data_IF_658434656321
#
_entry.id   IF_658434656321
#
_cell.length_a   1.000
_cell.length_b   1.000
_cell.length_c   1.000
_cell.angle_alpha   90.00
_cell.angle_beta   90.00
_cell.angle_gamma   90.00
#
_symmetry.space_group_name_H-M   'P 1'
#
loop_
_entity.id
_entity.type
_entity.pdbx_description
1 polymer ?
#
# COMPACT_ATOMS: atom_id res chain seq x y z
N UNK A 1 -2.52 -19.23 28.05
CA UNK A 1 -1.98 -20.13 26.46
C UNK A 1 -3.17 -20.41 26.28
N UNK A 2 -3.56 -19.37 25.08
CA UNK A 2 -4.66 -19.95 24.53
C UNK A 2 -4.16 -20.11 23.41
N UNK A 3 -4.17 -21.71 22.29
CA UNK A 3 -3.43 -22.26 21.32
C UNK A 3 -4.38 -21.49 19.97
N UNK A 4 -3.46 -20.83 18.89
CA UNK A 4 -3.65 -20.55 18.00
C UNK A 4 -4.58 -21.79 17.32
N UNK A 5 -5.66 -20.80 16.68
CA UNK A 5 -6.64 -21.67 15.67
C UNK A 5 -6.94 -22.42 14.42
N UNK A 6 -5.29 -22.39 14.07
CA UNK A 6 -4.56 -22.75 12.71
C UNK A 6 -4.46 -24.15 13.02
N UNK A 7 -4.48 -24.77 14.18
CA UNK A 7 -3.75 -26.22 14.24
C UNK A 7 -4.98 -27.23 14.31
N UNK A 8 -6.08 -27.13 13.89
CA UNK A 8 -7.10 -28.36 14.47
C UNK A 8 -7.41 -28.87 13.52
N UNK A 9 -7.34 -28.32 12.15
CA UNK A 9 -7.79 -29.39 10.77
C UNK A 9 -6.95 -30.18 9.85
N UNK A 10 -6.23 -31.11 10.72
CA UNK A 10 -4.81 -32.06 9.98
C UNK A 10 -4.88 -33.05 10.76
N UNK A 11 -5.94 -33.33 11.29
CA UNK A 11 -6.08 -35.17 11.68
C UNK A 11 -7.20 -35.17 11.49
N UNK A 12 -7.93 -36.08 10.32
CA UNK A 12 -8.49 -37.25 10.15
C UNK A 12 -8.46 -37.99 8.63
N UNK A 13 -8.30 -38.97 8.84
CA UNK A 13 -8.23 -39.76 6.86
C UNK A 13 -7.32 -40.53 6.80
N UNK A 14 -7.60 -41.50 7.57
CA UNK A 14 -6.53 -43.44 7.18
C UNK A 14 -7.26 -43.83 6.26
N UNK A 15 -6.79 -44.36 5.00
CA UNK A 15 -6.98 -45.68 4.11
C UNK A 15 -8.05 -45.99 3.65
N UNK A 16 -8.33 -45.95 2.48
CA UNK A 16 -8.15 -47.46 1.75
C UNK A 16 -7.97 -47.33 -0.21
N UNK A 17 -7.34 -48.83 -0.34
CA UNK A 17 -6.95 -48.39 -1.51
C UNK A 17 -8.06 -48.89 -2.79
N UNK A 18 -6.65 -48.87 -3.82
CA UNK A 18 -7.38 -49.26 -5.06
C UNK A 18 -8.08 -48.72 -6.47
N UNK A 19 -7.46 -48.55 -6.97
CA UNK A 19 -8.02 -48.18 -8.73
C UNK A 19 -7.64 -46.84 -9.28
N UNK A 20 -6.35 -46.78 -10.39
CA UNK A 20 -5.87 -46.17 -11.26
C UNK A 20 -6.79 -45.17 -12.33
N UNK A 21 -7.35 -44.13 -11.97
CA UNK A 21 -8.02 -43.78 -12.47
C UNK A 21 -7.61 -42.17 -12.75
N UNK A 22 -6.56 -41.62 -13.56
CA UNK A 22 -6.39 -40.19 -14.15
C UNK A 22 -7.39 -39.33 -13.98
N UNK A 23 -7.99 -38.92 -13.09
CA UNK A 23 -8.89 -37.94 -12.94
C UNK A 23 -7.73 -36.31 -12.53
N UNK A 24 -7.74 -35.36 -13.71
CA UNK A 24 -7.05 -34.25 -13.56
C UNK A 24 -8.23 -33.86 -12.87
N UNK A 25 -7.83 -33.26 -11.66
CA UNK A 25 -8.47 -32.88 -10.16
C UNK A 25 -8.09 -31.40 -10.54
N UNK A 26 -9.26 -30.89 -11.02
CA UNK A 26 -9.29 -29.34 -11.41
C UNK A 26 -9.28 -29.06 -9.95
N UNK A 27 -8.20 -28.07 -9.60
CA UNK A 27 -8.40 -27.49 -8.06
C UNK A 27 -9.63 -26.38 -8.13
N UNK A 28 -10.26 -26.62 -7.72
CA UNK A 28 -11.77 -25.46 -7.66
C UNK A 28 -11.49 -24.16 -6.89
N UNK A 29 -10.48 -23.65 -7.17
CA UNK A 29 -9.91 -21.98 -6.77
C UNK A 29 -11.03 -21.66 -7.16
N UNK A 30 -11.90 -21.39 -5.49
CA UNK A 30 -12.98 -20.55 -5.36
C UNK A 30 -11.99 -19.43 -4.96
N UNK A 31 -12.75 -17.98 -5.62
CA UNK A 31 -12.05 -16.82 -5.01
C UNK A 31 -12.54 -16.78 -3.89
N UNK A 32 -11.09 -16.88 -2.97
CA UNK A 32 -10.89 -17.01 -1.89
C UNK A 32 -11.08 -15.32 -1.34
N UNK A 33 -12.06 -14.82 -0.16
CA UNK A 33 -12.64 -13.81 0.48
C UNK A 33 -11.30 -14.00 1.55
N UNK A 34 -11.12 -12.55 1.26
CA UNK A 34 -10.07 -11.78 1.69
C UNK A 34 -10.34 -12.02 3.28
N UNK A 35 -9.47 -12.07 3.70
CA UNK A 35 -9.01 -12.64 5.19
C UNK A 35 -9.21 -11.15 5.79
N UNK A 36 -9.20 -11.16 7.31
CA UNK A 36 -9.23 -9.82 7.75
C UNK A 36 -8.13 -9.42 8.19
N UNK A 37 -7.05 -10.03 7.93
CA UNK A 37 -5.71 -9.83 7.84
C UNK A 37 -4.92 -9.45 6.44
N UNK A 38 -5.44 -9.43 5.68
CA UNK A 38 -4.92 -9.06 4.04
C UNK A 38 -4.83 -7.49 4.54
N UNK A 39 -3.62 -7.28 3.81
CA UNK A 39 -3.09 -5.76 3.19
C UNK A 39 -3.31 -5.61 2.09
N UNK A 40 -4.17 -5.33 1.16
CA UNK A 40 -4.48 -5.16 -0.17
C UNK A 40 -3.98 -4.78 -0.95
N UNK A 41 -3.40 -3.43 -0.68
CA UNK A 41 -2.81 -2.28 -1.28
C UNK A 41 -1.80 -1.65 -0.46
N UNK A 42 -1.16 -0.38 -1.08
CA UNK A 42 -0.11 0.31 -0.29
C UNK A 42 -0.97 1.44 0.61
N UNK A 43 -0.55 1.71 1.53
CA UNK A 43 -1.28 1.56 2.54
C UNK A 43 -3.00 1.78 3.14
N UNK A 44 -3.17 -0.17 2.96
CA UNK A 44 -4.19 -0.76 3.16
C UNK A 44 -5.68 -0.66 3.07
N UNK A 45 -5.95 0.33 2.67
CA UNK A 45 -7.37 0.64 2.00
C UNK A 45 -7.64 1.70 0.98
N UNK A 46 -8.50 1.63 0.17
CA UNK A 46 -8.64 2.91 -0.93
C UNK A 46 -8.12 4.35 -0.17
N UNK A 47 -9.17 4.12 1.00
CA UNK A 47 -9.06 5.79 1.64
C UNK A 47 -7.43 6.41 2.06
N UNK A 48 -6.28 5.14 1.98
CA UNK A 48 -4.78 5.35 2.10
C UNK A 48 -4.81 5.74 3.45
N UNK A 49 -5.62 5.08 4.98
CA UNK A 49 -5.19 5.38 6.00
C UNK A 49 -4.18 4.63 6.92
N UNK A 50 -3.63 3.90 6.34
CA UNK A 50 -2.49 2.87 6.71
C UNK A 50 -2.63 2.11 8.10
N UNK A 51 -4.47 1.82 7.98
CA UNK A 51 -4.53 0.93 9.11
C UNK A 51 -5.43 -0.55 9.09
N UNK A 52 -4.74 -1.39 9.22
CA UNK A 52 -5.75 -2.86 9.63
C UNK A 52 -6.41 -2.59 10.76
N UNK A 53 -7.78 -2.79 11.48
CA UNK A 53 -8.40 -2.67 12.34
C UNK A 53 -8.64 -4.06 13.09
N UNK A 54 -8.92 -5.02 12.20
CA UNK A 54 -8.36 -6.36 12.01
C UNK A 54 -7.03 -7.64 12.81
N UNK A 55 -5.92 -6.26 11.87
CA UNK A 55 -4.78 -7.16 12.32
C UNK A 55 -3.83 -6.93 13.47
N UNK A 56 -3.31 -7.94 14.09
CA UNK A 56 -2.66 -7.38 15.53
C UNK A 56 -1.10 -7.63 15.03
N UNK A 57 0.03 -6.76 14.79
CA UNK A 57 1.23 -7.05 15.28
C UNK A 57 2.03 -6.91 16.45
N UNK A 58 3.21 -7.54 16.59
CA UNK A 58 4.03 -7.69 18.12
C UNK A 58 4.10 -6.10 18.97
N UNK A 59 4.41 -6.42 20.04
CA UNK A 59 3.83 -5.16 21.34
C UNK A 59 4.65 -4.95 22.19
N UNK A 60 5.43 -5.52 22.16
CA UNK A 60 6.89 -5.69 23.50
C UNK A 60 8.20 -5.71 22.67
N UNK A 61 8.16 -6.35 21.63
CA UNK A 61 9.64 -6.75 20.99
C UNK A 61 9.43 -7.46 19.83
N UNK A 62 10.44 -7.49 18.86
CA UNK A 62 10.30 -8.60 18.07
C UNK A 62 11.42 -9.16 17.98
N UNK A 63 11.86 -10.48 16.80
CA UNK A 63 12.94 -11.13 16.33
C UNK A 63 12.14 -11.78 14.85
N UNK A 64 13.17 -11.61 14.06
CA UNK A 64 13.39 -12.16 12.58
C UNK A 64 12.48 -14.02 12.61
N UNK A 65 11.23 -14.11 12.04
CA UNK A 65 10.77 -15.06 12.34
C UNK A 65 11.35 -16.09 11.07
N UNK A 66 11.41 -15.16 9.93
CA UNK A 66 12.30 -15.71 8.43
C UNK A 66 12.76 -14.70 7.76
N UNK A 67 13.79 -14.62 6.66
CA UNK A 67 14.25 -14.22 5.73
C UNK A 67 14.21 -14.56 4.32
N UNK A 68 14.11 -14.18 3.26
CA UNK A 68 13.79 -14.05 2.08
C UNK A 68 15.13 -13.48 1.45
N UNK A 69 15.73 -13.84 0.78
CA UNK A 69 17.08 -13.29 0.58
C UNK A 69 16.78 -13.18 -1.04
N UNK A 70 17.23 -12.10 -1.96
CA UNK A 70 17.01 -11.92 -2.99
C UNK A 70 17.75 -10.47 -3.76
N UNK A 71 18.97 -11.12 -3.67
CA UNK A 71 20.21 -10.05 -4.48
C UNK A 71 20.03 -9.65 -5.45
N UNK A 72 19.97 -7.84 -5.49
CA UNK A 72 19.60 -7.38 -7.07
C UNK A 72 18.18 -7.53 -7.14
N UNK A 73 17.11 -7.75 -6.23
CA UNK A 73 15.86 -7.76 -6.40
C UNK A 73 15.01 -6.53 -6.13
N UNK A 74 15.88 -5.35 -5.14
CA UNK A 74 14.57 -4.49 -4.94
C UNK A 74 15.28 -3.41 -5.54
N UNK A 75 14.93 -2.52 -6.41
CA UNK A 75 15.41 -1.25 -6.20
C UNK A 75 15.15 -0.56 -5.48
N UNK A 76 14.34 -0.20 -4.75
CA UNK A 76 13.40 0.52 -3.71
C UNK A 76 13.00 -0.35 -2.39
N UNK A 77 12.50 0.69 -1.75
CA UNK A 77 11.62 -0.02 -0.29
C UNK A 77 10.40 -0.03 -0.38
N UNK A 78 9.88 -0.20 -1.17
CA UNK A 78 8.43 0.02 -1.86
C UNK A 78 7.39 -1.55 -0.58
N UNK A 79 6.77 -0.95 0.26
CA UNK A 79 6.04 -1.96 0.69
C UNK A 79 5.49 -3.08 0.16
N UNK A 80 5.53 -4.28 0.74
CA UNK A 80 5.13 -5.38 0.53
C UNK A 80 3.40 -5.36 0.58
N UNK A 81 2.28 -6.20 0.05
CA UNK A 81 1.13 -6.21 0.43
C UNK A 81 0.85 -7.93 0.48
N UNK A 82 -0.28 -7.97 1.42
CA UNK A 82 -0.24 -9.46 1.99
C UNK A 82 -1.98 -10.06 1.81
N UNK A 83 -1.92 -10.68 0.91
CA UNK A 83 -3.24 -11.52 0.43
C UNK A 83 -3.44 -12.77 1.07
N UNK A 84 -4.24 -13.66 1.61
CA UNK A 84 -4.32 -14.51 2.21
C UNK A 84 -3.27 -15.22 3.10
N UNK A 85 -2.23 -16.09 2.49
CA UNK A 85 -1.21 -16.70 2.70
C UNK A 85 -0.01 -16.00 2.25
N UNK A 86 -0.44 -15.13 0.92
CA UNK A 86 0.60 -14.81 0.44
C UNK A 86 1.26 -13.29 0.55
N UNK A 87 2.75 -13.10 0.31
CA UNK A 87 3.25 -12.11 0.59
C UNK A 87 3.62 -11.48 -1.01
N UNK A 88 3.49 -10.50 -1.16
CA UNK A 88 3.65 -10.04 -2.60
C UNK A 88 4.84 -8.47 -2.40
N UNK A 89 6.05 -8.85 -3.01
CA UNK A 89 7.02 -7.79 -3.05
C UNK A 89 7.30 -7.13 -4.55
N UNK A 90 7.31 -5.78 -4.94
CA UNK A 90 7.67 -5.86 -6.03
C UNK A 90 9.18 -5.17 -6.16
N UNK A 91 10.33 -5.55 -7.23
CA UNK A 91 10.88 -5.49 -7.05
C UNK A 91 11.86 -4.87 -8.72
N UNK A 92 12.74 -6.08 -9.20
CA UNK A 92 12.99 -6.10 -10.77
C UNK A 92 11.91 -7.05 -11.38
N UNK A 93 10.68 -6.90 -10.74
CA UNK A 93 9.70 -7.64 -11.05
C UNK A 93 8.59 -8.22 -9.50
N UNK A 94 7.75 -9.39 -9.84
CA UNK A 94 7.02 -9.50 -9.10
C UNK A 94 7.40 -10.56 -8.06
N UNK A 95 7.67 -10.88 -6.69
CA UNK A 95 8.26 -11.47 -6.24
C UNK A 95 6.76 -12.30 -5.30
N UNK A 96 6.41 -13.36 -5.14
CA UNK A 96 5.46 -13.52 -4.20
C UNK A 96 5.40 -14.88 -3.72
N UNK A 97 5.63 -14.84 -2.28
CA UNK A 97 5.94 -15.23 -1.12
C UNK A 97 4.88 -16.02 -0.57
N UNK A 98 5.26 -17.43 0.33
CA UNK A 98 4.33 -18.00 1.27
C UNK A 98 4.59 -17.11 2.84
N UNK A 99 3.64 -16.68 3.50
CA UNK A 99 3.74 -15.38 4.16
C UNK A 99 4.14 -16.11 5.57
N UNK A 100 3.59 -17.34 5.82
CA UNK A 100 4.07 -18.42 6.88
C UNK A 100 5.61 -18.79 7.45
N UNK A 101 6.31 -19.12 5.87
CA UNK A 101 7.44 -19.74 5.89
C UNK A 101 8.55 -19.05 5.04
N UNK A 102 8.24 -17.72 4.32
CA UNK A 102 9.13 -16.70 3.39
C UNK A 102 9.62 -17.51 2.19
N UNK A 103 9.05 -19.33 1.80
CA UNK A 103 9.57 -19.70 0.91
C UNK A 103 9.00 -19.04 -0.56
N UNK A 104 9.33 -18.88 -1.72
CA UNK A 104 9.06 -18.66 -3.04
C UNK A 104 7.74 -19.42 -3.42
N UNK A 105 7.09 -18.80 -3.67
CA UNK A 105 5.40 -19.54 -4.27
C UNK A 105 6.09 -19.54 -6.28
N UNK A 106 6.08 -18.00 -6.18
CA UNK A 106 6.88 -17.45 -7.79
C UNK A 106 7.51 -16.74 -8.23
N UNK A 107 7.71 -16.29 -9.30
CA UNK A 107 8.13 -15.00 -9.52
C UNK A 107 8.10 -14.86 -11.01
N UNK A 108 7.77 -13.09 -11.52
CA UNK A 108 7.62 -12.72 -12.40
C UNK A 108 8.48 -11.63 -12.80
N UNK A 109 9.41 -11.79 -13.34
CA UNK A 109 10.18 -10.47 -14.09
C UNK A 109 9.43 -9.17 -15.17
N UNK A 110 9.24 -8.33 -14.63
CA UNK A 110 8.79 -7.23 -15.10
C UNK A 110 9.28 -6.37 -14.47
N UNK A 111 9.00 -4.48 -15.67
CA UNK A 111 9.23 -3.63 -14.76
C UNK A 111 7.99 -2.31 -13.72
N UNK A 112 7.68 -3.19 -12.72
CA UNK A 112 7.22 -3.35 -11.81
C UNK A 112 7.74 -2.19 -10.84
N UNK A 113 7.48 -1.20 -10.63
CA UNK A 113 7.81 -0.36 -9.46
C UNK A 113 7.38 0.35 -8.51
N UNK A 114 5.31 0.13 -8.28
CA UNK A 114 4.66 0.44 -7.22
C UNK A 114 4.26 -0.40 -6.18
N UNK A 115 4.08 -0.64 -5.36
CA UNK A 115 3.41 -1.81 -4.59
C UNK A 115 1.77 -2.39 -5.14
N UNK A 116 1.55 -3.80 -5.24
CA UNK A 116 0.44 -4.12 -6.31
C UNK A 116 -0.71 -3.77 -5.01
N UNK A 117 -1.83 -3.60 -5.97
CA UNK A 117 -3.26 -3.46 -5.42
C UNK A 117 -3.86 -3.91 -6.14
N UNK A 118 -5.14 -5.26 -4.96
CA UNK A 118 -5.76 -6.48 -5.03
C UNK A 118 -6.79 -6.04 -5.71
N UNK A 119 -7.31 -6.19 -6.61
CA UNK A 119 -8.62 -6.25 -7.80
C UNK A 119 -9.12 -7.63 -7.79
N UNK A 120 -10.12 -7.44 -7.31
CA UNK A 120 -11.48 -8.78 -7.67
C UNK A 120 -11.60 -8.67 -8.89
N UNK A 121 -11.11 -9.95 -9.52
CA UNK A 121 -11.72 -9.58 -11.54
C UNK A 121 -13.61 -10.58 -11.24
N UNK A 122 -14.13 -9.80 -12.49
CA UNK A 122 -15.06 -10.70 -12.76
C UNK A 122 -15.68 -12.15 -13.47
N UNK A 123 -13.97 -11.92 -14.37
CA UNK A 123 -13.89 -12.20 -15.42
C UNK A 123 -12.98 -14.09 -15.67
N UNK A 124 -12.33 -13.51 -14.42
CA UNK A 124 -10.90 -14.43 -14.10
C UNK A 124 -11.50 -15.12 -12.46
N UNK A 125 -11.13 -16.27 -12.21
CA UNK A 125 -11.59 -17.30 -11.43
C UNK A 125 -10.37 -16.58 -10.19
N UNK A 126 -9.16 -16.14 -10.22
CA UNK A 126 -8.30 -15.64 -9.49
C UNK A 126 -8.06 -14.16 -9.55
N UNK A 127 -7.58 -13.31 -8.13
CA UNK A 127 -7.00 -11.70 -8.50
C UNK A 127 -6.56 -10.86 -9.22
N UNK A 128 -7.06 -10.24 -9.67
CA UNK A 128 -5.89 -9.01 -10.11
C UNK A 128 -5.02 -8.49 -9.54
N UNK A 129 -3.83 -8.57 -9.63
CA UNK A 129 -2.79 -7.73 -9.21
C UNK A 129 -2.70 -6.15 -10.10
N UNK A 130 -3.10 -4.93 -9.79
CA UNK A 130 -2.89 -3.30 -10.70
C UNK A 130 -1.18 -3.35 -9.79
N UNK A 131 -0.49 -2.96 -10.91
CA UNK A 131 1.46 -2.82 -10.72
C UNK A 131 1.23 -1.63 -11.94
N UNK A 132 1.99 -0.13 -10.97
CA UNK A 132 2.71 0.51 -11.56
C UNK A 132 4.11 0.71 -12.00
N UNK A 133 4.08 1.21 -13.51
CA UNK A 133 5.40 1.63 -13.81
C UNK A 133 5.41 2.61 -14.30
N UNK A 134 6.87 2.95 -14.89
CA UNK A 134 7.18 4.43 -15.16
C UNK A 134 6.73 4.40 -17.01
N UNK A 135 6.26 3.18 -17.53
CA UNK A 135 5.56 2.70 -19.09
C UNK A 135 4.11 2.52 -18.58
N UNK A 136 3.37 2.71 -17.79
CA UNK A 136 1.84 2.29 -17.70
C UNK A 136 1.51 1.58 -16.42
N UNK A 137 0.26 0.71 -16.44
CA UNK A 137 0.01 -0.26 -15.38
C UNK A 137 -0.06 -1.57 -15.80
N UNK A 138 0.06 -2.56 -14.88
CA UNK A 138 -0.21 -3.99 -15.66
C UNK A 138 -1.09 -4.56 -14.52
N UNK A 139 -1.82 -5.43 -15.28
CA UNK A 139 -2.53 -6.58 -14.48
C UNK A 139 -2.03 -7.77 -14.18
N UNK A 140 -1.65 -8.29 -12.90
CA UNK A 140 -1.03 -9.14 -13.01
C UNK A 140 -2.19 -10.78 -12.30
N UNK A 141 -1.83 -11.67 -12.23
CA UNK A 141 -2.29 -13.23 -11.56
C UNK A 141 -1.86 -12.89 -10.65
N UNK A 142 -2.66 -12.70 -9.73
CA UNK A 142 -2.53 -12.89 -8.00
C UNK A 142 -1.88 -14.62 -8.14
N UNK A 143 -2.50 -15.48 -8.55
CA UNK A 143 -1.97 -16.85 -8.62
C UNK A 143 -0.52 -17.16 -9.09
N UNK A 144 -0.18 -16.53 -9.72
CA UNK A 144 0.96 -16.54 -10.77
C UNK A 144 0.84 -17.54 -12.07
N UNK A 145 -0.44 -17.63 -12.65
CA UNK A 145 -0.36 -18.47 -13.89
C UNK A 145 0.05 -20.05 -13.43
N UNK A 146 0.49 -20.21 -14.44
CA UNK A 146 0.96 -21.77 -14.42
C UNK A 146 2.72 -22.17 -15.15
N UNK A 147 3.24 -22.48 -14.13
CA UNK A 147 4.42 -23.00 -14.08
C UNK A 147 4.88 -24.29 -14.91
N UNK A 148 6.03 -24.55 -16.13
CA UNK A 148 6.53 -25.57 -16.64
C UNK A 148 7.48 -26.53 -15.38
N UNK A 149 6.55 -27.87 -15.41
CA UNK A 149 7.68 -29.02 -14.74
C UNK A 149 9.13 -28.77 -14.72
N UNK A 150 9.93 -28.05 -13.77
CA UNK A 150 11.63 -28.28 -13.97
C UNK A 150 12.29 -26.96 -14.37
N UNK A 151 11.30 -25.80 -14.46
CA UNK A 151 11.59 -25.00 -15.16
C UNK A 151 10.98 -23.23 -14.28
N UNK A 152 12.03 -22.19 -14.17
CA UNK A 152 11.24 -21.38 -13.40
C UNK A 152 10.31 -20.52 -14.30
N UNK A 153 9.89 -20.98 -15.48
CA UNK A 153 9.37 -20.27 -16.37
C UNK A 153 7.91 -20.22 -15.52
N UNK A 154 6.91 -19.36 -15.95
CA UNK A 154 5.97 -18.36 -15.32
C UNK A 154 4.84 -18.21 -16.82
N UNK A 155 3.82 -18.84 -16.91
CA UNK A 155 3.11 -18.62 -17.99
C UNK A 155 1.87 -18.07 -17.61
N UNK A 156 0.80 -16.59 -18.07
CA UNK A 156 -0.41 -16.14 -17.91
C UNK A 156 -0.05 -15.83 -16.39
N UNK A 157 0.68 -14.75 -16.02
CA UNK A 157 1.31 -14.33 -15.00
C UNK A 157 0.69 -12.46 -14.99
N UNK A 158 1.20 -11.88 -16.77
CA UNK A 158 0.25 -10.93 -16.94
C UNK A 158 -0.85 -11.47 -17.81
N UNK A 159 -1.82 -10.54 -17.29
CA UNK A 159 -3.24 -10.44 -18.14
C UNK A 159 -3.54 -9.40 -18.74
N UNK A 160 -2.76 -8.55 -18.59
CA UNK A 160 -2.76 -6.86 -19.61
C UNK A 160 -1.96 -5.97 -18.88
N UNK A 161 -1.68 -5.11 -20.27
CA UNK A 161 -1.36 -4.02 -20.02
C UNK A 161 -1.57 -2.92 -20.22
N UNK A 162 -1.63 -1.71 -19.52
CA UNK A 162 -2.12 -0.56 -20.20
C UNK A 162 -0.87 0.41 -20.07
N UNK A 163 -0.23 0.77 -21.22
CA UNK A 163 0.76 1.54 -21.66
C UNK A 163 0.35 2.65 -21.98
N UNK A 164 1.52 3.74 -21.38
CA UNK A 164 0.92 5.46 -21.91
C UNK A 164 2.11 5.41 -22.91
N UNK A 165 2.09 6.13 -23.88
CA UNK A 165 2.88 6.50 -24.51
C UNK A 165 3.97 7.93 -24.05
N UNK A 166 5.27 7.37 -23.73
CA UNK A 166 5.72 8.57 -22.69
C UNK A 166 6.13 9.19 -23.90
N UNK A 167 5.15 10.36 -23.48
CA UNK A 167 5.46 11.76 -24.40
C UNK A 167 6.57 12.62 -23.33
N UNK A 168 7.48 12.98 -24.32
CA UNK A 168 8.31 14.32 -24.51
C UNK A 168 9.26 15.00 -23.67
N UNK A 169 9.83 14.03 -22.45
CA UNK A 169 10.48 14.57 -21.41
C UNK A 169 11.67 13.58 -21.65
N UNK A 170 12.88 13.95 -21.46
CA UNK A 170 14.69 13.61 -21.71
C UNK A 170 14.94 13.36 -20.15
N UNK A 171 14.25 14.46 -19.32
CA UNK A 171 14.67 13.76 -17.95
C UNK A 171 13.57 12.46 -17.25
N UNK A 172 14.06 12.01 -16.13
CA UNK A 172 13.64 11.37 -15.90
C UNK A 172 12.20 10.61 -15.61
N UNK A 173 11.58 10.01 -16.29
CA UNK A 173 10.07 9.37 -15.76
C UNK A 173 9.68 9.60 -14.34
N UNK A 174 8.74 10.29 -13.86
CA UNK A 174 8.15 10.48 -12.62
C UNK A 174 7.69 8.94 -11.76
N UNK A 175 8.67 8.86 -10.61
CA UNK A 175 8.02 7.27 -9.97
C UNK A 175 7.04 7.49 -10.29
N UNK A 176 6.39 5.90 -10.48
CA UNK A 176 5.06 5.45 -10.24
C UNK A 176 4.68 5.74 -9.14
N UNK A 177 3.27 6.29 -9.25
CA UNK A 177 2.66 6.14 -7.90
C UNK A 177 1.53 4.70 -8.08
N UNK A 178 1.20 4.46 -6.18
CA UNK A 178 0.74 2.89 -6.26
C UNK A 178 -1.05 2.91 -6.53
N UNK A 179 -1.26 2.17 -7.34
CA UNK A 179 -2.64 1.85 -8.07
C UNK A 179 -3.22 1.96 -6.93
N UNK A 180 -4.56 2.79 -6.97
CA UNK A 180 -5.59 2.60 -5.58
C UNK A 180 -7.05 1.31 -6.49
N UNK A 181 -7.58 0.63 -5.75
CA UNK A 181 -8.02 -0.14 -6.15
C UNK A 181 -10.12 0.24 -5.37
N UNK A 182 -11.21 0.58 -5.97
CA UNK A 182 -11.78 0.56 -5.26
C UNK A 182 -13.07 0.85 -6.02
N UNK A 183 -14.37 0.30 -5.96
CA UNK A 183 -15.61 0.01 -6.09
C UNK A 183 -15.58 -0.40 -8.14
N UNK A 184 -14.78 -1.81 -7.99
CA UNK A 184 -14.29 -2.13 -9.24
C UNK A 184 -13.28 -1.53 -10.26
N UNK A 185 -13.00 -0.44 -9.90
CA UNK A 185 -12.13 0.37 -10.77
C UNK A 185 -10.56 0.11 -10.31
N UNK A 186 -9.30 1.14 -11.32
CA UNK A 186 -8.27 1.15 -10.42
C UNK A 186 -8.08 2.33 -10.73
N UNK A 187 -7.56 3.69 -9.81
CA UNK A 187 -7.77 4.70 -9.94
C UNK A 187 -5.73 5.28 -9.91
N UNK A 188 -5.39 5.68 -10.76
CA UNK A 188 -3.48 5.73 -11.26
C UNK A 188 -3.31 7.28 -11.51
N UNK A 189 -2.69 7.90 -11.42
CA UNK A 189 -2.27 8.98 -12.32
C UNK A 189 -1.10 8.25 -13.37
N UNK A 190 -1.39 9.23 -14.43
CA UNK A 190 -0.42 8.51 -15.65
C UNK A 190 0.69 9.35 -15.59
N UNK A 191 1.67 8.46 -15.57
CA UNK A 191 2.79 8.67 -15.36
C UNK A 191 3.67 9.70 -16.66
N UNK A 192 4.05 11.11 -16.18
CA UNK A 192 4.46 11.70 -17.19
C UNK A 192 3.57 12.99 -17.75
N UNK A 193 2.52 12.62 -17.06
CA UNK A 193 0.93 13.63 -17.80
C UNK A 193 0.50 14.04 -17.04
N UNK A 194 -0.23 15.11 -17.10
CA UNK A 194 -1.12 15.99 -15.83
C UNK A 194 -2.84 14.74 -15.71
N UNK A 195 -2.60 13.91 -16.16
CA UNK A 195 -4.18 13.21 -16.09
C UNK A 195 -4.11 12.54 -15.14
N UNK A 196 -5.45 12.08 -14.33
CA UNK A 196 -5.93 10.82 -13.55
C UNK A 196 -6.53 9.78 -14.47
N UNK A 197 -6.52 8.55 -14.47
CA UNK A 197 -7.02 7.93 -15.17
C UNK A 197 -8.26 6.50 -13.89
N UNK A 198 -9.18 5.95 -14.52
CA UNK A 198 -9.65 4.94 -13.79
C UNK A 198 -9.95 3.88 -14.84
N UNK A 199 -9.28 2.65 -14.78
CA UNK A 199 -9.21 1.74 -15.31
C UNK A 199 -9.75 0.51 -14.87
N UNK A 200 -10.26 -0.18 -16.09
CA UNK A 200 -11.08 -1.64 -15.65
C UNK A 200 -9.84 -2.82 -15.26
N UNK A 201 -10.39 -3.62 -13.86
CA UNK A 201 -9.52 -4.15 -13.75
C UNK A 201 -9.06 -5.29 -14.25
N UNK A 202 -10.42 -5.96 -14.88
CA UNK A 202 -10.42 -7.25 -15.77
C UNK A 202 -9.70 -7.02 -17.35
N UNK A 203 -9.50 -5.95 -17.78
CA UNK A 203 -8.62 -5.21 -19.25
C UNK A 203 -7.54 -4.39 -19.21
N UNK A 204 -7.71 -4.03 -18.44
CA UNK A 204 -6.68 -2.71 -18.01
C UNK A 204 -7.27 -1.53 -19.17
N UNK A 205 -8.99 -1.17 -19.70
CA UNK A 205 -8.96 -0.14 -20.44
C UNK A 205 -9.63 1.21 -19.73
N UNK A 206 -8.99 2.06 -20.17
CA UNK A 206 -9.36 3.47 -19.66
C UNK A 206 -10.68 3.33 -20.11
N UNK A 207 -11.58 3.85 -18.45
CA UNK A 207 -13.04 3.83 -18.48
C UNK A 207 -13.22 5.11 -18.50
N UNK A 208 -12.07 6.60 -17.87
CA UNK A 208 -12.61 7.85 -18.00
C UNK A 208 -10.70 8.69 -18.15
N UNK A 209 -10.94 9.16 -18.58
CA UNK A 209 -9.52 10.09 -18.08
C UNK A 209 -9.40 11.50 -17.83
N UNK A 210 -8.74 12.07 -17.32
CA UNK A 210 -9.26 13.51 -16.77
C UNK A 210 -8.04 14.28 -16.59
N UNK A 211 -7.54 15.44 -17.14
CA UNK A 211 -6.62 15.98 -17.44
C UNK A 211 -6.85 17.04 -16.12
N UNK A 212 -5.69 17.24 -15.15
CA UNK A 212 -6.04 18.27 -13.84
C UNK A 212 -5.29 19.28 -13.84
N UNK A 213 -4.41 19.39 -14.59
CA UNK A 213 -3.73 20.43 -15.15
C UNK A 213 -3.96 21.25 -16.84
N UNK A 214 -4.50 22.27 -16.98
CA UNK A 214 -4.26 22.58 -18.62
C UNK A 214 -3.32 23.11 -19.03
N UNK A 215 -2.23 23.34 -18.11
CA UNK A 215 -0.76 23.85 -18.78
C UNK A 215 -0.04 22.66 -18.95
N UNK A 216 0.15 22.77 -20.39
CA UNK A 216 1.42 21.84 -20.97
C UNK A 216 3.08 21.87 -20.31
N UNK A 217 3.05 23.19 -20.04
CA UNK A 217 3.95 23.57 -19.02
C UNK A 217 4.98 23.27 -17.93
N UNK A 218 3.60 22.80 -16.99
CA UNK A 218 3.61 22.40 -15.45
C UNK A 218 3.28 20.84 -15.20
N UNK A 219 4.11 20.12 -14.83
CA UNK A 219 4.42 18.42 -14.68
C UNK A 219 3.51 18.70 -13.08
N UNK A 220 2.36 17.65 -13.15
CA UNK A 220 1.86 17.74 -11.77
C UNK A 220 2.50 16.30 -11.41
N UNK A 221 3.48 16.59 -10.28
CA UNK A 221 3.35 15.31 -9.61
C UNK A 221 2.81 14.93 -8.66
N UNK A 222 2.16 13.76 -9.18
CA UNK A 222 0.45 13.39 -8.19
C UNK A 222 0.95 12.38 -7.05
N UNK A 223 0.19 12.16 -5.88
CA UNK A 223 0.35 11.51 -5.00
C UNK A 223 -0.64 10.40 -5.65
N UNK A 224 -0.55 9.34 -4.53
CA UNK A 224 -1.45 8.18 -4.62
C UNK A 224 -2.80 8.84 -4.06
N UNK A 225 -3.56 8.63 -4.97
CA UNK A 225 -5.23 8.88 -4.54
C UNK A 225 -5.75 8.51 -3.31
N UNK A 226 -6.31 8.89 -2.75
CA UNK A 226 -7.61 8.61 -1.60
C UNK A 226 -9.04 7.94 -2.73
N UNK A 227 -9.76 7.60 -2.09
CA UNK A 227 -11.05 6.55 -2.78
C UNK A 227 -11.74 6.50 -1.72
N UNK A 228 -13.13 7.25 -1.85
CA UNK A 228 -14.56 7.36 -0.66
C UNK A 228 -15.35 7.52 -1.35
N UNK A 229 -17.01 6.91 -0.74
CA UNK A 229 -18.10 7.68 -1.58
C UNK A 229 -18.35 7.79 -2.67
N UNK A 230 -17.78 7.45 -3.87
CA UNK A 230 -18.18 7.86 -5.05
C UNK A 230 -16.69 9.10 -5.48
N UNK A 231 -16.25 9.55 -4.14
CA UNK A 231 -14.93 10.37 -5.22
C UNK A 231 -13.70 10.11 -4.97
N UNK A 232 -12.72 10.03 -5.60
CA UNK A 232 -11.64 10.25 -6.16
C UNK A 232 -10.37 11.65 -5.63
N UNK A 233 -9.65 11.72 -4.46
CA UNK A 233 -9.62 13.09 -3.91
C UNK A 233 -7.80 12.89 -4.12
N UNK A 234 -7.64 13.70 -5.04
CA UNK A 234 -5.84 13.65 -5.44
C UNK A 234 -5.31 15.09 -5.41
N UNK A 235 -3.74 14.94 -4.76
CA UNK A 235 -2.99 15.50 -4.59
C UNK A 235 -1.89 15.76 -5.35
N UNK A 236 -1.84 17.54 -5.77
CA UNK A 236 -0.56 17.35 -6.83
C UNK A 236 0.41 18.50 -6.32
N UNK A 237 1.81 18.71 -6.99
CA UNK A 237 2.81 19.49 -6.98
C UNK A 237 2.04 20.69 -7.44
N UNK A 238 2.24 22.39 -7.53
CA UNK A 238 2.56 22.58 -5.93
C UNK A 238 1.59 22.00 -5.42
N UNK A 239 0.75 22.53 -4.90
CA UNK A 239 -0.54 22.48 -3.44
C UNK A 239 -1.94 22.38 -4.41
N UNK A 240 -2.43 21.38 -5.43
CA UNK A 240 -3.20 21.48 -5.98
C UNK A 240 -4.15 20.05 -5.02
N UNK A 241 -5.22 20.33 -4.99
CA UNK A 241 -6.46 19.08 -4.10
C UNK A 241 -7.38 19.02 -5.32
N UNK A 242 -7.90 17.96 -5.47
CA UNK A 242 -8.65 17.53 -6.32
C UNK A 242 -9.54 16.72 -6.31
N UNK A 243 -10.87 16.73 -5.99
CA UNK A 243 -12.41 15.77 -6.33
C UNK A 243 -12.94 15.25 -7.30
N UNK A 244 -12.66 14.17 -7.79
CA UNK A 244 -13.61 13.35 -8.96
C UNK A 244 -14.62 12.61 -8.96
N UNK A 245 -15.44 12.47 -9.66
CA UNK A 245 -16.32 11.52 -9.43
C UNK A 245 -15.82 10.39 -9.75
N UNK A 246 -15.85 9.27 -9.38
CA UNK A 246 -15.58 7.66 -9.61
C UNK A 246 -15.91 7.32 -11.05
N UNK A 247 -17.09 7.51 -11.43
CA UNK A 247 -17.89 6.94 -12.73
C UNK A 247 -17.48 7.77 -13.29
N UNK A 248 -17.52 8.78 -13.78
CA UNK A 248 -17.19 9.63 -14.45
C UNK A 248 -15.92 10.62 -15.01
N UNK A 249 -15.13 10.59 -13.33
CA UNK A 249 -13.90 11.74 -13.65
C UNK A 249 -14.47 12.90 -13.92
N UNK A 250 -15.29 13.64 -13.84
CA UNK A 250 -16.05 14.73 -13.61
C UNK A 250 -14.93 15.18 -12.50
N UNK A 251 -14.71 16.02 -12.87
CA UNK A 251 -13.96 17.15 -11.86
C UNK A 251 -15.39 17.81 -10.67
N UNK A 252 -15.37 17.19 -9.51
CA UNK A 252 -16.22 17.60 -8.64
C UNK A 252 -16.14 19.17 -8.22
N UNK A 253 -14.89 19.53 -7.45
CA UNK A 253 -14.07 20.45 -7.33
C UNK A 253 -12.53 20.03 -7.14
N UNK A 254 -11.98 21.68 -7.29
CA UNK A 254 -10.48 21.71 -7.19
C UNK A 254 -10.02 22.90 -6.82
N UNK A 255 -9.06 22.81 -5.86
CA UNK A 255 -8.46 24.49 -5.22
C UNK A 255 -6.98 24.08 -5.07
N UNK A 256 -6.19 25.29 -5.08
CA UNK A 256 -5.27 25.13 -4.58
C UNK A 256 -4.93 25.43 -2.57
N UNK A 257 -4.41 25.27 -1.95
CA UNK A 257 -4.15 25.51 -0.24
C UNK A 257 -2.75 26.41 -0.49
N UNK A 258 -2.89 26.82 0.57
CA UNK A 258 -1.55 28.02 0.83
C UNK A 258 -0.19 27.34 1.06
N UNK A 259 0.02 26.07 1.25
CA UNK A 259 1.23 25.52 1.02
C UNK A 259 1.48 24.73 0.29
N UNK A 260 2.92 24.21 -0.25
CA UNK A 260 3.85 23.47 -1.00
C UNK A 260 3.82 22.31 -0.63
N UNK A 261 4.22 21.27 -2.01
CA UNK A 261 4.24 20.06 -1.63
C UNK A 261 3.79 19.05 -0.61
N UNK A 262 2.51 19.04 -1.32
CA UNK A 262 1.30 17.95 -0.76
C UNK A 262 1.65 16.83 -0.44
N UNK A 263 1.37 15.82 0.40
CA UNK A 263 1.77 14.61 0.48
C UNK A 263 0.41 14.24 0.23
N UNK A 264 0.42 12.73 0.55
CA UNK A 264 -0.69 11.85 0.01
C UNK A 264 -1.95 11.85 0.93
N UNK A 265 -3.56 12.33 0.25
CA UNK A 265 -4.29 12.45 0.72
C UNK A 265 -4.93 11.28 1.54
N UNK A 266 -4.95 11.41 2.52
CA UNK A 266 -6.51 10.09 3.37
C UNK A 266 -7.82 10.70 3.76
N UNK A 267 -8.90 10.06 2.83
CA UNK A 267 -10.13 10.23 3.02
C UNK A 267 -10.48 9.78 4.06
N UNK A 268 -11.30 9.98 5.51
CA UNK A 268 -12.03 10.08 6.09
C UNK A 268 -13.64 10.18 7.01
N UNK A 269 -14.13 9.50 7.68
CA UNK A 269 -15.38 10.11 7.47
C UNK A 269 -15.52 11.37 8.48
N UNK A 270 -14.75 11.85 8.72
CA UNK A 270 -14.82 13.23 9.13
C UNK A 270 -14.47 14.68 7.85
N UNK A 271 -14.07 13.78 7.19
CA UNK A 271 -13.42 15.00 5.86
C UNK A 271 -12.40 14.42 5.25
N UNK A 272 -11.51 14.92 4.49
CA UNK A 272 -10.07 14.74 3.92
C UNK A 272 -9.00 15.41 4.64
N UNK A 273 -8.15 14.58 4.92
CA UNK A 273 -7.17 14.79 5.47
C UNK A 273 -5.99 15.13 4.52
N UNK A 274 -5.62 16.10 4.33
CA UNK A 274 -4.20 16.60 3.56
C UNK A 274 -3.01 17.26 4.43
N UNK A 275 -2.34 16.11 4.62
CA UNK A 275 -0.82 16.87 4.89
C UNK A 275 0.50 17.23 3.78
N UNK A 276 0.96 18.27 4.68
CA UNK A 276 1.49 19.00 3.70
C UNK A 276 3.14 19.48 4.48
N UNK A 277 3.83 19.86 3.55
CA UNK A 277 4.97 20.07 4.32
C UNK A 277 5.36 20.87 5.93
N UNK A 278 4.51 22.11 6.01
CA UNK A 278 4.25 22.75 7.32
C UNK A 278 3.00 22.27 8.31
N UNK A 279 2.24 21.99 7.58
CA UNK A 279 0.58 21.80 7.96
C UNK A 279 -0.25 20.85 7.51
N UNK A 280 -1.19 20.57 8.43
CA UNK A 280 -1.95 19.32 8.11
C UNK A 280 -3.38 20.01 7.87
N UNK A 281 -4.14 19.49 7.16
CA UNK A 281 -5.14 20.25 6.73
C UNK A 281 -6.50 19.01 6.82
N UNK A 282 -7.63 19.79 7.51
CA UNK A 282 -9.16 18.92 7.42
C UNK A 282 -9.87 19.74 6.20
N UNK A 283 -10.29 19.16 4.92
CA UNK A 283 -10.96 19.58 4.28
C UNK A 283 -12.39 19.06 4.16
N UNK A 284 -13.52 19.82 4.29
CA UNK A 284 -14.75 18.80 4.09
C UNK A 284 -14.66 18.67 2.55
N UNK A 285 -15.41 16.72 2.13
CA UNK A 285 -15.57 16.54 1.33
C UNK A 285 -15.75 16.40 -0.14
N UNK A 286 -17.15 17.62 0.42
CA UNK A 286 -18.10 18.01 -0.91
C UNK A 286 -17.80 19.51 -1.67
N UNK A 287 -17.23 19.81 -1.09
CA UNK A 287 -16.63 21.41 -1.62
C UNK A 287 -14.91 21.86 -1.30
N UNK A 288 -14.62 21.20 -0.60
CA UNK A 288 -13.13 21.55 -0.29
C UNK A 288 -12.57 22.32 0.56
N UNK A 289 -13.80 22.76 1.53
CA UNK A 289 -13.40 23.80 1.74
C UNK A 289 -12.71 23.66 3.65
N UNK A 290 -11.72 24.50 4.26
CA UNK A 290 -10.57 24.17 5.46
C UNK A 290 -11.95 23.80 6.83
N UNK A 291 -11.99 23.02 7.24
CA UNK A 291 -12.54 22.74 8.76
C UNK A 291 -11.67 22.82 9.34
N UNK A 292 -10.44 22.55 9.32
CA UNK A 292 -9.45 22.94 10.72
C UNK A 292 -7.86 23.08 10.07
N UNK A 293 -7.22 23.52 10.22
CA UNK A 293 -5.77 23.16 9.99
C UNK A 293 -5.23 23.21 10.99
N UNK A 294 -3.70 22.43 11.16
CA UNK A 294 -3.13 22.74 12.11
C UNK A 294 -1.43 22.59 11.65
N UNK A 295 -0.62 23.75 12.19
CA UNK A 295 0.74 24.00 11.61
C UNK A 295 1.79 23.29 12.49
N UNK A 296 2.54 22.48 12.03
CA UNK A 296 3.45 21.52 12.35
C UNK A 296 4.57 22.53 13.06
N UNK A 297 5.42 22.15 14.00
CA UNK A 297 6.53 23.08 14.59
C UNK A 297 7.55 23.13 13.53
N UNK A 298 7.72 21.62 12.34
CA UNK A 298 9.04 21.94 11.38
C UNK A 298 7.50 20.97 10.41
N UNK A 299 8.47 21.29 8.87
CA UNK A 299 7.65 20.03 7.80
C UNK A 299 8.17 18.61 8.15
N UNK A 300 6.56 18.60 7.45
CA UNK A 300 6.57 16.81 7.60
C UNK A 300 7.18 16.40 7.16
N UNK A 301 8.00 14.82 7.36
CA UNK A 301 8.36 14.32 6.45
C UNK A 301 7.86 14.14 4.81
N UNK A 302 8.26 13.97 4.34
CA UNK A 302 7.81 12.92 2.40
C UNK A 302 7.46 11.97 2.77
N UNK A 303 6.59 11.55 3.53
CA UNK A 303 5.63 10.52 3.69
C UNK A 303 4.27 10.51 4.31
N UNK A 304 3.38 9.94 3.65
CA UNK A 304 2.24 9.59 3.83
C UNK A 304 2.09 9.44 5.89
N UNK A 305 0.80 10.06 6.17
CA UNK A 305 0.31 10.61 7.51
C UNK A 305 -0.53 8.69 7.51
N UNK A 306 -0.76 8.13 8.69
CA UNK A 306 -2.14 7.22 9.18
C UNK A 306 -2.92 7.81 9.61
N UNK A 307 -4.36 7.17 9.52
CA UNK A 307 -5.13 7.71 10.26
C UNK A 307 -5.83 6.24 11.24
N UNK A 308 -6.17 6.00 12.22
CA UNK A 308 -6.50 5.32 13.12
C UNK A 308 -7.39 5.39 14.39
N UNK A 309 -8.24 4.82 14.48
CA UNK A 309 -9.72 5.33 15.31
C UNK A 309 -9.88 7.13 15.94
N UNK A 310 -9.54 7.71 15.12
CA UNK A 310 -10.28 9.05 15.38
C UNK A 310 -8.72 10.04 15.93
N UNK A 311 -7.55 9.30 15.03
CA UNK A 311 -6.16 10.05 15.64
C UNK A 311 -5.22 9.98 13.97
N UNK A 312 -5.14 11.05 13.82
CA UNK A 312 -3.51 11.20 12.60
C UNK A 312 -2.49 11.17 13.26
N UNK A 313 -1.44 10.73 12.44
CA UNK A 313 -0.02 9.72 13.07
C UNK A 313 0.50 10.93 11.55
N UNK A 314 1.70 11.68 12.12
CA UNK A 314 2.06 12.50 11.27
C UNK A 314 3.26 12.81 11.60
N UNK A 315 4.63 12.30 10.98
CA UNK A 315 6.17 12.92 11.14
C UNK A 315 6.42 13.95 11.09
N UNK A 316 7.22 14.85 11.47
CA UNK A 316 8.27 15.83 11.19
C UNK A 316 9.78 16.13 10.62
N UNK A 317 10.51 16.76 10.02
CA UNK A 317 11.61 17.04 10.34
C UNK A 317 12.27 17.26 11.43
N UNK A 318 11.82 17.37 12.65
CA UNK A 318 12.01 17.83 13.67
C UNK A 318 12.11 16.59 14.76
N UNK A 319 12.34 15.71 14.02
CA UNK A 319 12.21 14.27 14.37
C UNK A 319 11.38 14.19 15.19
N UNK A 320 10.00 14.06 15.14
CA UNK A 320 8.88 14.14 16.07
C UNK A 320 7.61 13.32 15.28
N UNK A 321 7.28 12.41 16.28
CA UNK A 321 6.01 11.98 15.77
C UNK A 321 4.42 12.29 16.26
N UNK A 322 3.93 12.75 15.39
CA UNK A 322 2.91 13.44 16.25
C UNK A 322 1.39 12.45 16.24
N UNK A 323 0.65 12.88 17.51
CA UNK A 323 -0.77 12.86 17.10
C UNK A 323 -1.53 13.50 17.26
N UNK A 324 -2.56 13.65 16.39
CA UNK A 324 -3.36 14.64 16.19
C UNK A 324 -4.69 14.25 16.57
N UNK A 325 -5.87 14.96 17.24
CA UNK A 325 -7.27 14.45 17.12
C UNK A 325 -7.81 14.99 15.61
N UNK A 326 -8.56 13.97 15.22
CA UNK A 326 -8.67 13.97 13.71
C UNK A 326 -10.03 14.96 13.62
N UNK A 327 -10.78 15.38 14.60
CA UNK A 327 -12.48 16.18 14.39
C UNK A 327 -11.91 17.53 14.58
N UNK A 328 -10.89 17.70 15.54
CA UNK A 328 -10.07 18.98 16.17
C UNK A 328 -8.42 19.75 15.62
N UNK A 329 -8.23 18.79 14.84
CA UNK A 329 -6.62 18.74 14.61
C UNK A 329 -5.59 19.68 15.82
N UNK A 330 -6.34 19.35 16.97
CA UNK A 330 -5.57 19.09 18.64
C UNK A 330 -4.44 18.23 18.86
N UNK A 331 -3.07 18.69 19.11
CA UNK A 331 -2.29 17.38 19.48
C UNK A 331 -2.43 16.81 20.91
N UNK A 332 -2.47 15.45 20.78
CA UNK A 332 -2.86 14.78 21.59
C UNK A 332 -1.32 14.05 22.61
N UNK A 333 -0.57 13.86 21.35
CA UNK A 333 0.75 14.03 21.99
C UNK A 333 1.85 13.76 20.81
N UNK A 334 3.14 14.30 21.59
CA UNK A 334 4.41 14.09 20.76
C UNK A 334 5.23 13.30 21.36
N UNK A 335 6.03 12.21 20.35
CA UNK A 335 6.88 11.71 20.61
C UNK A 335 8.68 11.57 19.81
N UNK A 336 9.54 11.26 20.67
CA UNK A 336 10.92 12.16 19.69
C UNK A 336 10.95 10.88 18.82
N UNK A 337 11.05 11.51 17.61
CA UNK A 337 11.15 10.54 16.48
C UNK A 337 11.40 10.63 15.08
N UNK A 338 12.60 10.73 14.12
CA UNK A 338 12.95 10.55 13.34
C UNK A 338 12.73 10.30 11.89
N UNK A 339 10.95 10.48 11.38
CA UNK A 339 10.69 9.03 10.30
C UNK A 339 11.49 9.69 9.23
N UNK A 340 11.08 8.04 8.30
CA UNK A 340 11.98 7.90 7.28
C UNK A 340 10.76 7.62 6.38
N UNK A 341 9.45 6.59 7.19
CA UNK A 341 8.44 6.20 6.06
C UNK A 341 7.35 6.28 6.96
N UNK A 342 6.04 6.37 6.35
CA UNK A 342 4.66 6.44 6.58
C UNK A 342 4.74 5.76 7.82
N UNK A 343 4.04 5.83 8.59
CA UNK A 343 3.23 5.33 10.06
C UNK A 343 2.01 4.12 9.48
N UNK A 344 2.39 3.11 10.25
CA UNK A 344 1.55 2.13 10.08
C UNK A 344 0.64 2.11 11.38
N UNK A 345 -0.60 1.98 11.28
CA UNK A 345 -1.29 1.65 12.80
C UNK A 345 -2.05 0.48 12.42
N UNK A 346 -1.73 -0.70 13.80
CA UNK A 346 -2.94 -2.12 14.09
C UNK A 346 -3.00 -1.80 15.55
N UNK A 347 -3.76 -2.39 15.99
CA UNK A 347 -4.10 -2.90 17.10
C UNK A 347 -3.75 -1.90 18.17
N UNK A 348 -3.89 -0.45 18.50
CA UNK A 348 -3.39 0.24 19.58
C UNK A 348 -2.06 0.74 19.09
N UNK A 349 -1.71 0.35 18.00
CA UNK A 349 0.34 0.34 17.74
C UNK A 349 0.73 0.96 16.41
N UNK A 350 1.35 2.01 16.70
CA UNK A 350 2.20 2.75 15.48
C UNK A 350 3.37 2.26 15.12
N UNK A 351 3.60 1.77 14.00
CA UNK A 351 4.73 1.12 13.72
C UNK A 351 5.37 1.92 12.70
N UNK A 352 7.02 2.67 12.26
CA UNK A 352 7.60 3.41 11.48
C UNK A 352 8.52 3.25 12.09
N UNK A 353 9.64 3.68 10.51
CA UNK A 353 10.82 3.38 10.08
C UNK A 353 11.75 4.57 10.22
N UNK A 354 12.42 4.92 10.99
CA UNK A 354 12.96 5.54 11.50
C UNK A 354 14.72 5.83 10.44
N UNK A 355 14.47 7.07 9.63
CA UNK A 355 15.90 7.40 8.75
C UNK A 355 15.65 5.70 7.41
N UNK A 356 15.15 5.57 7.34
CA UNK A 356 15.26 3.85 6.90
C UNK A 356 16.12 2.72 7.56
N UNK A 357 16.31 2.77 8.78
CA UNK A 357 17.70 2.07 9.76
C UNK A 357 16.72 1.40 10.84
N UNK A 358 15.84 1.69 11.24
CA UNK A 358 15.11 1.05 12.75
C UNK A 358 13.86 0.80 12.13
N UNK A 359 13.01 0.26 12.49
CA UNK A 359 11.28 -0.32 12.97
C UNK A 359 11.61 0.08 14.46
N UNK A 360 10.61 1.25 14.31
CA UNK A 360 9.83 1.73 16.07
C UNK A 360 8.41 1.40 16.46
N UNK A 361 8.31 1.03 16.99
CA UNK A 361 7.09 0.66 17.84
C UNK A 361 6.50 1.58 19.10
N UNK A 362 5.10 2.42 18.88
CA UNK A 362 4.57 3.47 19.59
C UNK A 362 3.50 3.14 20.24
N UNK A 363 3.04 2.85 21.12
CA UNK A 363 1.50 3.10 22.09
C UNK A 363 1.01 4.28 20.89
N UNK A 364 -0.34 3.93 20.26
CA UNK A 364 -1.28 4.66 19.78
C UNK A 364 -1.79 5.70 20.24
N UNK A 365 -2.17 5.71 22.09
CA UNK A 365 -2.52 6.00 22.89
C UNK A 365 -1.99 7.40 23.68
N UNK A 366 -0.87 7.03 24.07
CA UNK A 366 0.15 7.62 24.97
C UNK A 366 1.15 7.88 23.81
N UNK A 367 1.68 7.34 22.72
CA UNK A 367 3.26 7.74 22.18
C UNK A 367 4.44 6.95 22.77
N UNK A 368 4.01 6.48 24.06
CA UNK A 368 5.38 5.48 24.88
C UNK A 368 6.26 4.54 23.51
N UNK A 369 6.99 4.69 23.46
CA UNK A 369 8.02 3.81 22.73
C UNK A 369 8.05 1.99 23.02
N UNK A 370 7.21 1.53 22.57
CA UNK A 370 6.80 -0.05 23.00
C UNK A 370 8.45 -0.77 22.94
N UNK A 371 8.87 -0.74 21.93
CA UNK A 371 10.15 -1.20 21.12
C UNK A 371 10.88 -0.90 20.22
N UNK A 372 11.89 -1.15 19.96
CA UNK A 372 13.00 -0.75 18.55
C UNK A 372 13.90 -2.22 18.40
N UNK A 373 13.54 -2.32 16.57
CA UNK A 373 14.54 -2.92 16.32
C UNK A 373 15.16 -2.57 14.93
N UNK A 374 16.49 -2.71 15.08
CA UNK A 374 17.41 -3.16 14.13
C UNK A 374 17.75 -3.95 13.22
N UNK A 375 17.23 -3.84 11.78
CA UNK A 375 17.85 -4.61 10.82
C UNK A 375 18.67 -5.19 10.52
N UNK A 376 19.19 -6.23 10.07
CA UNK A 376 20.58 -6.15 9.97
C UNK A 376 21.33 -5.67 8.24
N UNK A 377 20.55 -5.12 7.61
CA UNK A 377 20.29 -4.31 6.40
C UNK A 377 19.34 -3.63 6.21
N UNK A 378 19.91 -2.26 5.92
CA UNK A 378 19.10 -0.99 5.52
C UNK A 378 18.94 -0.63 4.11
N UNK A 379 18.25 0.13 3.38
CA UNK A 379 16.42 0.99 4.87
C UNK A 379 15.80 -0.21 4.28
N UNK A 380 14.84 0.06 5.37
CA UNK A 380 13.75 -0.86 5.79
C UNK A 380 12.24 -0.05 4.75
N UNK A 381 11.60 -1.27 3.70
CA UNK A 381 9.86 -0.15 3.98
C UNK A 381 9.15 -0.11 4.93
N UNK A 382 8.40 0.52 4.93
CA UNK A 382 6.83 0.48 5.60
C UNK A 382 6.37 -0.38 6.12
N UNK A 383 6.27 -1.37 6.97
CA UNK A 383 5.86 -2.93 7.32
C UNK A 383 4.33 -3.04 7.00
N UNK A 384 4.31 -4.02 6.32
CA UNK A 384 3.03 -4.32 6.88
C UNK A 384 2.31 -5.37 8.00
N UNK A 385 1.34 -5.03 8.31
CA UNK A 385 0.77 -5.70 9.53
C UNK A 385 -0.11 -7.39 9.32
N UNK A 386 0.17 -8.29 9.22
CA UNK A 386 -0.35 -9.81 8.94
C UNK A 386 -1.08 -10.20 10.74
N UNK A 387 -1.42 -11.06 11.03
CA UNK A 387 -1.71 -11.80 12.01
C UNK A 387 -1.00 -12.36 13.24
N UNK A 388 -0.30 -11.11 14.14
CA UNK A 388 0.93 -11.15 14.60
C UNK A 388 2.20 -10.96 14.38
N UNK A 389 2.59 -11.29 12.69
CA UNK A 389 3.51 -11.07 12.19
C UNK A 389 3.55 -9.45 11.38
N UNK A 390 4.82 -8.82 11.58
CA UNK A 390 5.13 -7.83 10.15
C UNK A 390 5.95 -8.49 9.09
N UNK A 391 5.50 -7.48 8.09
CA UNK A 391 6.51 -7.70 6.78
C UNK A 391 7.00 -6.54 6.34
N UNK A 392 8.40 -6.48 6.28
CA UNK A 392 8.92 -5.37 5.52
C UNK A 392 9.88 -5.82 4.30
N UNK A 393 10.39 -5.44 3.41
CA UNK A 393 11.38 -5.16 2.58
C UNK A 393 12.81 -4.45 2.72
N UNK A 394 13.52 -4.67 2.50
CA UNK A 394 14.68 -4.16 2.46
C UNK A 394 15.53 -4.10 1.01
N UNK A 395 17.10 -3.63 0.39
CA UNK A 395 17.16 -3.50 -1.05
C UNK A 395 17.53 -5.26 -1.39
N UNK A 396 17.25 -6.34 -0.45
CA UNK A 396 18.02 -7.89 -1.02
C UNK A 396 17.35 -8.23 -0.23
N UNK A 397 16.34 -8.20 0.90
CA UNK A 397 15.49 -8.90 1.38
C UNK A 397 14.45 -8.65 1.40
N UNK A 398 13.30 -9.83 2.16
CA UNK A 398 12.33 -9.67 2.71
C UNK A 398 11.99 -10.14 4.08
N UNK A 399 11.68 -9.40 4.67
CA UNK A 399 11.83 -10.16 6.37
C UNK A 399 10.40 -10.25 6.52
N UNK A 400 10.07 -11.04 7.60
CA UNK A 400 9.08 -11.17 8.46
C UNK A 400 9.40 -10.99 10.03
N UNK A 401 8.92 -10.34 11.18
CA UNK A 401 8.76 -10.12 12.36
C UNK A 401 7.87 -11.22 12.96
N UNK A 402 8.23 -11.61 14.06
CA UNK A 402 6.98 -12.23 15.15
C UNK A 402 7.14 -11.26 16.69
N UNK A 403 6.56 -11.57 17.54
CA UNK A 403 6.87 -11.34 18.99
C UNK A 403 7.92 -11.93 19.36
N UNK A 404 8.90 -11.14 19.86
CA UNK A 404 10.08 -11.79 20.80
C UNK A 404 9.44 -12.27 22.45
N UNK A 405 9.58 -13.15 22.32
CA UNK A 405 9.38 -14.23 23.55
C UNK A 405 10.60 -13.95 24.72
#
# INVERSE_FOLDING_TARGET
>A
MVPSRRRFLKLTGLAATGSLASTVAASDSRSTSATEYDWPMDRYDPEGTGYNPAASGPKDGVKVAWSHDSTGWFRGTESPILLDDTLYAVGEGLLALDAETGAKKFGHPGPYQSPPARSQSSVYNTDTLAVGSSAGVFGLNASGGFGLPLTETQFGVERWNQRYETGRFFFSPADPVAPVVADGAIYTPIPGENDIAALDPDDGKIRWRTTILEDDTASADFNRPAVKDGFAYVTNWPNGVTALHTDSGEKHWQRDVDEQLLLPPIATEAGLVVPSRGVVWLLDPNDGTTLWKRTLDANATESASAVADGTIFVTDERESLHALDLETGETLWTAPFGGATAPVVADGVVYAVKEGYSLVAFDAETGDKRFEFQPPQVPLSAPVVGDGVLYAVNRERVIALEEAK
#
